data_IF_347558949918
#
_entry.id   IF_347558949918
#
_cell.length_a   1.000
_cell.length_b   1.000
_cell.length_c   1.000
_cell.angle_alpha   90.00
_cell.angle_beta   90.00
_cell.angle_gamma   90.00
#
_symmetry.space_group_name_H-M   'P 1'
#
loop_
_entity.id
_entity.type
_entity.pdbx_description
1 polymer ?
#
# COMPACT_ATOMS: atom_id res chain seq x y z
N UNK A 1 -13.92 -28.20 -3.20
CA UNK A 1 -15.12 -26.44 -3.60
C UNK A 1 -14.98 -25.80 -1.95
N UNK A 2 -14.98 -24.85 -1.92
CA UNK A 2 -14.88 -23.88 -0.65
C UNK A 2 -16.09 -22.66 -1.13
N UNK A 3 -17.29 -22.56 -0.07
CA UNK A 3 -18.18 -21.84 -0.80
C UNK A 3 -17.74 -20.11 -0.06
N UNK A 4 -17.70 -19.52 -1.18
CA UNK A 4 -17.29 -18.06 -0.90
C UNK A 4 -18.02 -17.06 0.22
N UNK A 5 -19.68 -17.64 0.20
CA UNK A 5 -20.21 -17.43 1.29
C UNK A 5 -19.45 -17.28 2.86
N UNK A 6 -18.75 -18.53 2.90
CA UNK A 6 -18.33 -19.12 3.98
C UNK A 6 -16.84 -18.24 4.07
N UNK A 7 -16.05 -17.86 3.25
CA UNK A 7 -14.95 -17.17 3.36
C UNK A 7 -15.34 -15.58 3.67
N UNK A 8 -16.32 -15.27 2.64
CA UNK A 8 -16.77 -13.78 3.13
C UNK A 8 -17.29 -13.83 4.68
N UNK A 9 -17.99 -14.79 5.34
CA UNK A 9 -18.60 -14.48 6.45
C UNK A 9 -17.41 -14.69 7.76
N UNK A 10 -16.48 -15.34 7.50
CA UNK A 10 -15.30 -15.70 8.12
C UNK A 10 -14.56 -14.74 8.43
N UNK A 11 -13.73 -14.06 6.89
CA UNK A 11 -13.22 -12.62 6.80
C UNK A 11 -14.27 -11.53 7.39
N UNK A 12 -15.27 -11.42 7.69
CA UNK A 12 -15.81 -10.31 7.99
C UNK A 12 -16.25 -10.39 9.61
N UNK A 13 -16.17 -11.57 10.34
CA UNK A 13 -16.22 -12.19 11.88
C UNK A 13 -14.37 -11.76 12.28
N UNK A 14 -13.87 -11.85 11.57
CA UNK A 14 -12.20 -11.77 11.88
C UNK A 14 -12.09 -9.96 11.90
N UNK A 15 -13.02 -9.24 10.78
CA UNK A 15 -12.29 -7.94 10.93
C UNK A 15 -13.52 -7.15 11.88
N UNK A 16 -14.38 -7.76 12.53
CA UNK A 16 -15.10 -6.81 13.23
C UNK A 16 -14.79 -7.00 14.53
N UNK A 17 -13.89 -8.62 15.04
CA UNK A 17 -13.49 -8.97 15.92
C UNK A 17 -11.92 -7.80 16.00
N UNK A 18 -11.56 -7.36 15.26
CA UNK A 18 -9.74 -6.85 15.06
C UNK A 18 -10.28 -5.64 15.11
N UNK A 19 -11.69 -4.79 14.78
CA UNK A 19 -12.27 -3.71 15.22
C UNK A 19 -12.35 -3.33 16.50
N UNK A 20 -13.45 -4.11 17.17
CA UNK A 20 -13.36 -3.90 18.20
C UNK A 20 -12.23 -3.97 19.31
N UNK A 21 -11.04 -5.54 18.84
CA UNK A 21 -10.15 -5.17 19.76
C UNK A 21 -9.07 -3.82 19.52
N UNK A 22 -9.17 -3.23 18.13
CA UNK A 22 -8.78 -2.02 18.10
C UNK A 22 -9.23 -0.76 19.36
N UNK A 23 -11.16 -1.12 18.72
CA UNK A 23 -11.55 0.44 19.93
C UNK A 23 -11.26 0.50 21.27
N UNK A 24 -10.82 -0.84 21.85
CA UNK A 24 -10.44 -1.41 23.65
C UNK A 24 -9.24 -0.90 23.26
N UNK A 25 -8.30 -1.07 22.34
CA UNK A 25 -6.31 -0.54 22.35
C UNK A 25 -6.10 -1.48 23.60
N UNK A 26 -5.15 -0.51 24.39
CA UNK A 26 -4.27 -1.41 25.39
C UNK A 26 -5.22 -2.53 26.15
N UNK A 27 -6.38 -1.67 26.90
CA UNK A 27 -7.01 -2.61 27.59
C UNK A 27 -7.87 -3.51 27.20
N UNK A 28 -7.27 -4.00 25.73
CA UNK A 28 -8.24 -5.22 25.77
C UNK A 28 -7.46 -6.47 26.39
N UNK A 29 -8.62 -7.02 26.74
CA UNK A 29 -7.94 -8.51 27.64
C UNK A 29 -8.08 -10.00 26.51
N UNK A 30 -8.48 -9.10 25.28
CA UNK A 30 -8.60 -10.17 23.78
C UNK A 30 -7.27 -10.90 23.94
N UNK A 31 -7.65 -12.28 23.72
CA UNK A 31 -6.27 -13.40 23.33
C UNK A 31 -6.41 -13.68 22.05
N UNK A 32 -8.05 -13.02 21.24
CA UNK A 32 -8.09 -13.80 19.82
C UNK A 32 -7.09 -13.62 18.79
N UNK A 33 -6.29 -12.38 18.86
CA UNK A 33 -4.96 -12.31 17.94
C UNK A 33 -3.56 -12.61 18.66
N UNK A 34 -3.41 -13.78 19.00
CA UNK A 34 -2.01 -13.94 19.50
C UNK A 34 -0.96 -14.40 18.59
N UNK A 35 0.15 -13.21 18.39
CA UNK A 35 1.55 -13.57 17.58
C UNK A 35 1.86 -15.29 18.28
N UNK A 36 2.30 -15.67 19.16
CA UNK A 36 3.07 -16.24 19.78
C UNK A 36 2.79 -17.82 19.67
N UNK A 37 1.42 -18.60 19.48
CA UNK A 37 1.29 -19.76 19.94
C UNK A 37 -0.50 -19.99 19.17
N UNK A 38 0.09 -20.87 17.76
CA UNK A 38 -0.67 -21.50 17.15
C UNK A 38 -1.63 -22.57 17.85
N UNK A 39 -2.50 -22.68 18.27
CA UNK A 39 -3.54 -23.45 19.27
C UNK A 39 -4.77 -23.80 18.36
N UNK A 40 -5.33 -24.56 18.69
CA UNK A 40 -6.57 -24.95 18.05
C UNK A 40 -7.45 -23.75 18.42
N UNK A 41 -7.78 -23.32 19.27
CA UNK A 41 -8.65 -21.63 19.88
C UNK A 41 -7.99 -20.43 19.38
N UNK A 42 -7.05 -20.20 18.70
CA UNK A 42 -6.42 -19.18 18.38
C UNK A 42 -5.83 -19.00 16.60
N UNK A 43 -6.55 -17.83 16.60
CA UNK A 43 -6.46 -17.56 14.47
C UNK A 43 -5.98 -16.38 14.65
N UNK A 44 -4.94 -16.46 13.56
CA UNK A 44 -4.13 -15.05 12.86
C UNK A 44 -4.78 -14.23 12.49
N UNK A 45 -5.05 -12.81 12.41
CA UNK A 45 -5.50 -11.70 12.04
C UNK A 45 -4.99 -11.90 10.28
N UNK A 46 -5.83 -11.92 9.46
CA UNK A 46 -5.49 -12.26 7.89
C UNK A 46 -5.92 -13.58 7.40
N UNK A 47 -5.80 -14.42 8.17
CA UNK A 47 -5.67 -16.42 8.17
C UNK A 47 -6.22 -16.54 6.61
N UNK A 48 -8.27 -16.09 6.88
CA UNK A 48 -9.00 -16.50 5.84
C UNK A 48 -8.60 -15.46 4.66
N UNK A 49 -8.17 -14.67 4.79
CA UNK A 49 -7.37 -13.66 3.46
C UNK A 49 -5.94 -14.28 2.91
N UNK A 50 -5.09 -14.78 3.22
CA UNK A 50 -4.24 -15.65 2.93
C UNK A 50 -4.27 -17.08 2.42
N UNK A 51 -5.70 -17.64 2.82
CA UNK A 51 -5.79 -19.33 1.96
C UNK A 51 -6.44 -18.97 0.80
N UNK A 52 -7.39 -17.59 0.60
CA UNK A 52 -7.57 -16.55 -0.67
C UNK A 52 -6.20 -16.67 -1.30
N UNK A 53 -5.70 -16.04 -1.23
CA UNK A 53 -3.99 -15.44 -1.94
C UNK A 53 -3.23 -17.11 -2.00
N UNK A 54 -3.17 -17.91 -0.68
CA UNK A 54 -2.73 -19.52 -1.62
C UNK A 54 -3.31 -19.96 -2.25
N UNK A 55 -5.11 -19.81 -2.71
CA UNK A 55 -5.49 -20.67 -3.42
C UNK A 55 -5.22 -19.81 -4.91
N UNK A 56 -5.35 -18.58 -4.86
CA UNK A 56 -4.49 -17.54 -5.95
C UNK A 56 -3.30 -18.23 -6.86
N UNK A 57 -1.89 -18.18 -5.83
CA UNK A 57 -1.10 -19.50 -6.53
C UNK A 57 -0.92 -20.17 -6.78
N UNK A 58 -2.12 -21.33 -6.32
CA UNK A 58 -2.38 -22.46 -6.84
C UNK A 58 -2.65 -22.69 -8.19
N UNK A 59 -3.59 -21.50 -8.16
CA UNK A 59 -4.12 -21.39 -9.47
C UNK A 59 -3.08 -21.16 -10.79
N UNK A 60 -2.30 -20.25 -10.36
CA UNK A 60 -0.77 -19.58 -11.78
C UNK A 60 0.35 -21.24 -11.53
N UNK A 61 0.17 -21.88 -11.20
CA UNK A 61 1.30 -23.12 -10.76
C UNK A 61 0.69 -24.10 -10.99
N UNK A 62 -0.67 -24.47 -11.20
CA UNK A 62 -1.38 -25.85 -11.46
C UNK A 62 -1.30 -26.25 -12.74
N UNK A 63 -0.39 -26.88 -13.21
CA UNK A 63 -0.58 -28.04 -14.67
C UNK A 63 -1.73 -28.72 -14.91
N UNK A 64 -2.47 -29.19 -14.12
CA UNK A 64 -3.73 -30.24 -14.20
C UNK A 64 -4.99 -29.15 -13.94
N UNK A 65 -4.92 -27.84 -14.24
CA UNK A 65 -6.30 -26.78 -14.35
C UNK A 65 -6.47 -26.71 -15.57
N UNK A 66 -8.01 -26.74 -16.31
CA UNK A 66 -8.27 -25.94 -17.30
C UNK A 66 -8.22 -24.26 -17.43
N UNK A 67 -8.26 -23.94 -18.13
CA UNK A 67 -8.88 -23.08 -18.42
C UNK A 67 -9.69 -21.75 -17.52
N UNK A 68 -10.48 -22.54 -18.04
CA UNK A 68 -11.82 -22.70 -17.43
C UNK A 68 -12.10 -22.10 -15.67
N UNK A 69 -11.45 -23.57 -15.28
CA UNK A 69 -11.78 -24.03 -13.81
C UNK A 69 -10.42 -22.47 -13.32
N UNK A 70 -9.52 -22.31 -14.00
CA UNK A 70 -8.71 -21.36 -13.30
C UNK A 70 -9.43 -19.84 -13.26
N UNK A 71 -10.07 -19.64 -14.19
CA UNK A 71 -11.11 -18.40 -14.32
C UNK A 71 -11.80 -18.12 -13.62
N UNK A 72 -12.74 -19.57 -13.35
CA UNK A 72 -14.10 -19.25 -12.64
C UNK A 72 -13.22 -19.68 -11.11
N UNK A 73 -12.35 -20.08 -11.25
CA UNK A 73 -11.35 -20.27 -9.31
C UNK A 73 -11.05 -18.31 -8.95
N UNK A 74 -10.64 -17.81 -9.95
CA UNK A 74 -10.39 -16.51 -9.97
C UNK A 74 -11.26 -15.74 -9.14
N UNK A 75 -12.28 -15.96 -10.80
CA UNK A 75 -13.65 -15.35 -10.31
C UNK A 75 -14.47 -15.23 -8.81
N UNK A 76 -14.41 -16.42 -7.90
CA UNK A 76 -15.04 -16.78 -6.50
C UNK A 76 -13.65 -15.68 -5.88
N UNK A 77 -12.45 -15.93 -6.03
CA UNK A 77 -11.64 -14.94 -4.91
C UNK A 77 -11.51 -13.79 -5.14
N UNK A 78 -12.52 -13.38 -6.35
CA UNK A 78 -12.32 -11.72 -6.64
C UNK A 78 -13.55 -11.69 -5.92
N UNK A 79 -14.48 -12.13 -6.17
CA UNK A 79 -15.86 -11.94 -4.99
C UNK A 79 -16.03 -11.70 -3.59
N UNK A 80 -15.14 -13.14 -3.39
CA UNK A 80 -15.04 -12.81 -2.11
C UNK A 80 -14.00 -11.48 -1.41
N UNK A 81 -12.76 -11.30 -1.82
CA UNK A 81 -12.26 -10.10 -1.78
C UNK A 81 -13.13 -9.06 -1.94
N UNK A 82 -14.21 -8.82 -2.94
CA UNK A 82 -14.89 -7.14 -3.40
C UNK A 82 -15.67 -7.17 -2.24
N UNK A 83 -16.46 -8.19 -1.58
CA UNK A 83 -17.34 -8.30 -0.73
C UNK A 83 -16.71 -7.97 0.71
N UNK A 84 -15.28 -8.33 1.14
CA UNK A 84 -14.67 -7.86 2.08
C UNK A 84 -13.50 -6.44 2.23
N UNK A 85 -13.71 -6.09 1.34
CA UNK A 85 -12.56 -4.96 0.69
C UNK A 85 -12.99 -3.82 1.85
N UNK A 86 -14.53 -3.30 1.94
CA UNK A 86 -14.73 -2.54 2.80
C UNK A 86 -14.45 -2.62 4.04
N UNK A 87 -14.62 -4.23 4.97
CA UNK A 87 -14.41 -4.41 6.35
C UNK A 87 -12.91 -4.27 6.94
N UNK A 88 -12.45 -4.72 5.38
CA UNK A 88 -10.41 -4.79 5.82
C UNK A 88 -10.28 -3.40 5.80
N UNK A 89 -10.83 -2.27 4.84
CA UNK A 89 -10.30 -1.08 4.76
C UNK A 89 -10.42 -0.17 6.15
N UNK A 90 -11.67 -0.55 6.65
CA UNK A 90 -12.32 -0.01 7.77
C UNK A 90 -11.10 -0.03 9.01
N UNK A 91 -10.79 -1.30 8.94
CA UNK A 91 -9.94 -2.27 10.24
C UNK A 91 -8.29 -1.36 9.81
N UNK A 92 -7.74 -1.75 8.89
CA UNK A 92 -6.40 -0.95 8.25
C UNK A 92 -6.24 0.88 8.57
N UNK A 93 -7.44 1.34 8.11
CA UNK A 93 -7.69 2.91 8.26
C UNK A 93 -8.12 3.02 9.95
N UNK A 94 -8.53 2.47 11.05
CA UNK A 94 -8.74 2.61 12.14
C UNK A 94 -7.88 3.37 12.94
N UNK A 95 -8.10 4.74 13.57
CA UNK A 95 -7.13 5.72 13.99
C UNK A 95 -7.15 5.15 15.46
N UNK A 96 -6.98 4.23 16.00
CA UNK A 96 -6.35 3.64 17.31
C UNK A 96 -5.02 3.76 17.49
N UNK A 97 -4.42 4.30 18.27
CA UNK A 97 -3.12 4.70 18.31
C UNK A 97 -1.99 3.15 18.31
N UNK A 98 -1.10 3.25 17.19
CA UNK A 98 -0.35 2.07 17.62
C UNK A 98 -0.20 1.42 18.94
N UNK A 99 0.04 0.00 19.26
CA UNK A 99 -0.10 -0.42 20.21
C UNK A 99 1.43 -1.02 21.05
N UNK A 100 1.37 -0.01 21.84
CA UNK A 100 2.93 -0.33 22.67
C UNK A 100 2.59 -1.37 23.07
N UNK A 101 1.66 -1.83 24.39
CA UNK A 101 1.54 -3.51 24.83
C UNK A 101 0.81 -4.10 24.63
N UNK A 102 0.32 -4.27 23.35
CA UNK A 102 -0.88 -5.19 23.20
C UNK A 102 -0.50 -5.88 21.18
N UNK A 103 -0.71 -7.02 21.09
CA UNK A 103 -0.72 -7.26 19.69
C UNK A 103 -1.88 -6.04 18.99
N UNK A 104 -1.44 -5.32 17.51
CA UNK A 104 -2.05 -4.53 16.88
C UNK A 104 -2.64 -5.53 15.34
N UNK A 105 -3.66 -6.45 15.68
CA UNK A 105 -4.46 -7.14 14.79
C UNK A 105 -4.36 -6.29 13.08
N UNK A 106 -4.21 -5.17 12.62
CA UNK A 106 -4.21 -4.59 12.11
C UNK A 106 -3.09 -5.10 10.92
N UNK A 107 -1.88 -5.04 11.64
CA UNK A 107 -0.39 -5.27 10.92
C UNK A 107 -0.55 -6.69 10.31
N UNK A 108 -0.97 -7.44 10.56
CA UNK A 108 -1.17 -9.26 10.12
C UNK A 108 -2.18 -8.96 9.21
N UNK A 109 -3.08 -8.50 9.32
CA UNK A 109 -4.28 -8.31 8.45
C UNK A 109 -3.61 -7.42 7.03
N UNK A 110 -2.90 -6.40 7.06
CA UNK A 110 -2.10 -5.64 6.18
C UNK A 110 -1.22 -6.35 5.24
N UNK A 111 -0.58 -7.18 6.18
CA UNK A 111 0.64 -8.09 5.14
C UNK A 111 -0.44 -9.24 4.66
N UNK A 112 -1.41 -10.00 5.32
CA UNK A 112 -2.62 -10.51 4.27
C UNK A 112 -2.65 -10.13 3.28
N UNK A 113 -3.48 -8.64 3.37
CA UNK A 113 -4.24 -8.40 2.19
C UNK A 113 -3.50 -8.08 1.00
N UNK A 114 -2.52 -7.31 1.59
CA UNK A 114 -1.68 -6.65 0.38
C UNK A 114 -0.81 -7.54 -0.49
N UNK A 115 -0.42 -8.70 0.71
CA UNK A 115 0.24 -10.28 -0.40
C UNK A 115 -0.66 -11.11 -1.12
N UNK A 116 -1.90 -10.68 -0.78
CA UNK A 116 -3.19 -11.94 -1.51
C UNK A 116 -3.21 -10.94 -3.12
N UNK A 117 -2.83 -9.27 -2.52
CA UNK A 117 -3.30 -8.45 -3.66
C UNK A 117 -2.71 -8.57 -4.63
N UNK A 118 -1.35 -8.60 -4.18
CA UNK A 118 0.09 -8.93 -5.24
C UNK A 118 0.02 -10.22 -6.02
N UNK A 119 -0.21 -11.15 -5.51
CA UNK A 119 -0.80 -12.47 -6.01
C UNK A 119 -1.52 -12.39 -7.12
N UNK A 120 -3.35 -11.78 -6.64
CA UNK A 120 -4.31 -11.73 -7.63
C UNK A 120 -3.53 -10.36 -8.89
N UNK A 121 -2.66 -9.31 -8.49
CA UNK A 121 -1.97 -8.42 -9.67
C UNK A 121 -1.02 -9.11 -10.55
N UNK A 122 -0.69 -10.00 -10.00
CA UNK A 122 0.28 -10.97 -10.66
C UNK A 122 -0.41 -11.98 -11.82
N UNK A 123 -1.15 -12.90 -11.50
CA UNK A 123 -2.27 -13.49 -11.51
C UNK A 123 -2.89 -12.95 -13.35
N UNK A 124 -3.33 -11.92 -12.55
CA UNK A 124 -3.50 -10.92 -14.13
C UNK A 124 -2.94 -10.60 -15.05
N UNK A 125 -1.75 -10.28 -14.49
CA UNK A 125 -0.79 -9.55 -15.79
C UNK A 125 -0.25 -10.67 -16.93
N UNK A 126 0.00 -11.96 -15.94
CA UNK A 126 0.60 -13.60 -16.82
C UNK A 126 -0.88 -13.83 -17.42
N UNK A 127 -1.85 -13.52 -17.12
CA UNK A 127 -2.72 -14.27 -18.19
C UNK A 127 -4.06 -13.13 -18.38
N UNK A 128 -3.73 -12.52 -20.10
CA UNK A 128 -5.05 -12.43 -20.53
C UNK A 128 -6.22 -12.33 -20.63
N UNK A 129 -6.35 -13.66 -20.83
CA UNK A 129 -8.10 -14.56 -20.36
C UNK A 129 -8.46 -13.94 -19.04
N UNK A 130 -7.52 -14.16 -18.23
CA UNK A 130 -7.95 -14.05 -16.70
C UNK A 130 -8.54 -12.43 -16.52
N UNK A 131 -7.26 -11.45 -16.34
CA UNK A 131 -7.93 -9.93 -16.67
C UNK A 131 -8.95 -9.67 -17.26
N UNK A 132 -9.41 -10.33 -18.49
CA UNK A 132 -10.49 -9.87 -19.26
C UNK A 132 -11.94 -10.61 -18.87
N UNK A 133 -11.47 -12.03 -18.66
CA UNK A 133 -12.56 -12.69 -17.74
C UNK A 133 -12.90 -11.68 -15.98
N UNK A 134 -12.43 -11.42 -15.72
CA UNK A 134 -12.44 -10.45 -14.41
C UNK A 134 -12.44 -8.84 -14.50
N UNK A 135 -12.81 -8.49 -15.48
CA UNK A 135 -13.23 -6.96 -16.47
C UNK A 135 -14.83 -7.07 -15.81
N UNK A 136 -15.31 -8.20 -16.00
CA UNK A 136 -16.51 -8.22 -15.73
C UNK A 136 -17.34 -7.67 -14.38
N UNK A 137 -16.17 -8.26 -13.65
CA UNK A 137 -16.17 -8.35 -12.06
C UNK A 137 -15.45 -6.85 -11.35
N UNK A 138 -15.18 -6.13 -12.42
CA UNK A 138 -15.18 -5.02 -11.81
C UNK A 138 -13.74 -4.98 -11.09
N UNK A 139 -12.58 -6.03 -11.41
CA UNK A 139 -11.82 -6.28 -10.36
C UNK A 139 -10.42 -5.06 -10.02
N UNK A 140 -10.89 -4.15 -11.38
CA UNK A 140 -9.63 -2.64 -11.56
C UNK A 140 -10.19 -1.82 -10.67
N UNK A 141 -11.59 -1.78 -10.25
CA UNK A 141 -12.31 -1.24 -8.89
C UNK A 141 -11.05 -1.68 -7.89
N UNK A 142 -11.21 -2.85 -7.20
CA UNK A 142 -10.79 -3.55 -6.57
C UNK A 142 -9.32 -3.01 -5.99
N UNK A 143 -8.46 -3.31 -7.00
CA UNK A 143 -6.95 -2.89 -7.48
C UNK A 143 -6.97 -1.39 -6.63
N UNK A 144 -7.71 -0.66 -7.46
CA UNK A 144 -8.14 0.87 -7.31
C UNK A 144 -8.15 1.38 -6.07
N UNK A 145 -9.05 0.80 -4.91
CA UNK A 145 -9.27 0.62 -4.17
C UNK A 145 -8.19 0.29 -3.01
N UNK A 146 -7.26 -0.86 -3.18
CA UNK A 146 -6.48 -1.56 -2.49
C UNK A 146 -5.78 -0.38 -2.58
N UNK A 147 -4.94 -0.15 -3.79
CA UNK A 147 -4.05 1.39 -4.24
C UNK A 147 -4.05 1.94 -3.10
N UNK A 148 -5.25 2.84 -3.30
CA UNK A 148 -5.80 3.51 -2.10
C UNK A 148 -5.55 3.51 -0.81
N UNK A 149 -5.68 2.81 0.08
CA UNK A 149 -5.76 2.02 1.31
C UNK A 149 -3.85 1.96 1.15
N UNK A 150 -3.25 1.61 0.56
CA UNK A 150 -2.01 1.97 0.99
C UNK A 150 -0.89 2.86 0.89
N UNK A 151 -2.02 3.77 0.18
CA UNK A 151 -1.00 5.17 -0.13
C UNK A 151 -2.18 6.09 1.51
N UNK A 152 -3.08 5.79 1.75
CA UNK A 152 -3.90 5.93 2.89
C UNK A 152 -2.66 5.58 4.12
N UNK A 153 -2.66 4.60 4.02
CA UNK A 153 -1.31 4.25 5.57
C UNK A 153 -0.55 5.00 5.55
N UNK A 154 0.34 5.08 4.37
CA UNK A 154 1.57 6.12 4.28
C UNK A 154 1.24 7.50 4.45
N UNK A 155 -0.14 8.09 4.30
CA UNK A 155 -0.16 9.57 4.74
C UNK A 155 -0.76 9.62 6.34
N UNK A 156 -1.55 8.61 6.34
CA UNK A 156 -1.58 8.61 8.16
C UNK A 156 -0.36 8.95 9.18
N UNK A 157 0.73 8.45 8.69
CA UNK A 157 1.96 8.48 9.79
C UNK A 157 2.49 10.41 9.74
N UNK A 158 2.20 10.53 10.71
CA UNK A 158 3.14 12.03 11.03
C UNK A 158 4.59 11.73 10.86
N UNK A 159 5.48 12.12 9.96
CA UNK A 159 6.68 12.30 9.88
C UNK A 159 7.32 13.02 10.80
N UNK A 160 6.83 13.99 11.85
CA UNK A 160 7.55 14.72 12.37
C UNK A 160 8.35 16.14 11.88
N UNK A 161 9.03 16.92 12.24
CA UNK A 161 10.46 17.56 11.72
C UNK A 161 10.93 18.52 13.21
N UNK A 162 11.87 19.51 12.91
CA UNK A 162 12.85 19.94 13.44
C UNK A 162 11.90 20.75 14.64
N UNK A 163 11.19 21.61 13.75
CA UNK A 163 10.11 22.43 15.17
C UNK A 163 9.15 21.61 15.38
N UNK A 164 8.79 20.48 15.47
CA UNK A 164 7.57 19.69 15.81
C UNK A 164 7.75 18.07 15.85
N UNK A 165 8.43 17.34 16.57
CA UNK A 165 8.73 16.32 16.47
C UNK A 165 7.45 15.11 16.42
N UNK A 166 7.81 14.04 15.53
CA UNK A 166 6.01 13.67 15.71
C UNK A 166 5.66 13.26 17.30
N UNK A 167 4.47 12.56 17.54
CA UNK A 167 4.11 12.48 18.66
C UNK A 167 4.95 10.92 19.12
N UNK A 168 5.55 10.60 20.09
CA UNK A 168 5.37 9.37 20.91
C UNK A 168 4.70 8.12 20.45
N UNK A 169 3.27 8.55 20.51
CA UNK A 169 2.04 7.80 20.34
C UNK A 169 1.59 7.96 18.87
N UNK A 170 1.83 7.71 17.43
CA UNK A 170 0.88 7.93 16.23
C UNK A 170 -0.03 7.24 16.51
N UNK A 171 -0.83 7.77 15.80
CA UNK A 171 -2.45 7.20 14.98
C UNK A 171 -2.23 6.20 14.47
N UNK A 172 -3.33 5.14 14.01
CA UNK A 172 -2.97 4.21 13.15
C UNK A 172 -2.22 3.02 13.42
N UNK A 173 -2.09 2.09 12.15
CA UNK A 173 -1.20 0.67 12.65
C UNK A 173 0.27 1.14 12.63
N UNK A 174 0.66 -0.05 13.00
CA UNK A 174 2.16 0.69 13.29
C UNK A 174 3.15 0.50 11.67
N UNK A 175 4.22 1.26 11.41
CA UNK A 175 4.82 0.90 10.20
C UNK A 175 6.41 0.08 10.41
N UNK A 176 6.16 -0.42 11.92
CA UNK A 176 7.36 -1.41 12.06
C UNK A 176 7.09 -2.95 11.27
N UNK A 177 7.18 -3.38 10.49
CA UNK A 177 6.72 -4.58 10.01
C UNK A 177 6.99 -5.50 8.70
N UNK A 178 6.43 -6.71 8.43
CA UNK A 178 6.62 -6.95 7.27
C UNK A 178 5.43 -6.79 6.11
N UNK A 179 4.31 -6.29 6.77
CA UNK A 179 3.10 -5.46 5.72
C UNK A 179 3.89 -4.44 4.86
N UNK A 180 4.83 -3.71 5.48
CA UNK A 180 5.36 -2.58 4.70
C UNK A 180 6.14 -2.99 3.31
N UNK A 181 6.69 -4.14 3.04
CA UNK A 181 7.28 -4.86 1.96
C UNK A 181 6.01 -5.84 1.06
N UNK A 182 4.91 -6.14 1.80
CA UNK A 182 3.70 -6.45 1.27
C UNK A 182 2.51 -5.41 0.53
N UNK A 183 3.30 -3.44 1.01
CA UNK A 183 2.41 -2.97 0.50
C UNK A 183 3.48 -2.23 -0.72
N UNK A 184 4.69 -2.38 -0.71
CA UNK A 184 5.65 -2.02 -1.74
C UNK A 184 5.63 -2.77 -2.82
N UNK A 185 5.22 -4.31 -2.72
CA UNK A 185 5.40 -5.11 -3.63
C UNK A 185 3.86 -5.26 -3.97
N UNK A 186 3.24 -5.13 -3.75
CA UNK A 186 2.12 -4.96 -4.27
C UNK A 186 1.59 -3.61 -4.85
N UNK A 187 2.32 -2.03 -4.57
CA UNK A 187 2.27 -1.03 -5.35
C UNK A 187 2.72 -1.57 -6.90
N UNK A 188 4.34 -1.93 -6.80
CA UNK A 188 4.96 -2.31 -7.83
C UNK A 188 4.11 -3.06 -8.76
N UNK A 189 3.51 -4.05 -8.37
CA UNK A 189 3.04 -5.01 -9.31
C UNK A 189 1.32 -4.67 -9.92
N UNK A 190 0.51 -3.83 -9.09
CA UNK A 190 -0.02 -3.51 -9.58
C UNK A 190 -0.24 -2.27 -10.30
N UNK A 191 0.37 -1.13 -10.50
CA UNK A 191 0.62 -0.19 -11.64
C UNK A 191 0.76 -0.83 -12.88
N UNK A 192 2.05 -2.43 -12.98
CA UNK A 192 2.03 -2.88 -14.33
C UNK A 192 0.71 -3.06 -14.74
N UNK A 193 -0.27 -3.38 -14.35
CA UNK A 193 -1.66 -3.64 -14.73
C UNK A 193 -1.88 -2.56 -15.53
N UNK A 194 -1.89 -1.38 -15.47
CA UNK A 194 -1.81 -0.47 -16.64
C UNK A 194 -2.30 0.98 -16.10
N UNK A 195 -3.17 2.05 -17.10
CA UNK A 195 -3.23 3.14 -16.44
C UNK A 195 -4.79 3.23 -15.99
N UNK A 196 -5.79 2.17 -16.49
CA UNK A 196 -7.06 2.22 -15.75
C UNK A 196 -6.91 2.23 -13.86
N UNK A 197 -5.67 1.36 -13.94
CA UNK A 197 -5.92 1.31 -12.31
C UNK A 197 -5.15 2.50 -11.49
N UNK A 198 -4.93 3.11 -12.05
CA UNK A 198 -3.54 4.24 -11.79
C UNK A 198 -5.21 5.63 -11.25
N UNK A 199 -5.72 5.28 -12.77
CA UNK A 199 -7.06 6.50 -12.61
C UNK A 199 -7.89 5.68 -11.44
N UNK A 200 -8.47 4.33 -11.31
CA UNK A 200 -9.26 3.90 -10.07
C UNK A 200 -8.54 4.24 -9.21
N UNK A 201 -7.22 4.42 -8.83
CA UNK A 201 -6.75 4.99 -7.19
C UNK A 201 -7.29 6.33 -7.01
N UNK A 202 -6.75 6.92 -7.83
CA UNK A 202 -7.02 8.33 -7.67
C UNK A 202 -8.73 8.68 -6.96
N UNK A 203 -9.38 8.04 -8.06
CA UNK A 203 -10.82 7.97 -7.53
C UNK A 203 -11.37 7.61 -6.31
N UNK A 204 -10.62 6.40 -5.93
CA UNK A 204 -10.64 5.84 -4.64
C UNK A 204 -10.34 6.75 -3.56
N UNK A 205 -9.27 7.21 -3.95
CA UNK A 205 -8.17 8.13 -2.78
C UNK A 205 -9.04 9.44 -2.74
N UNK A 206 -9.70 10.08 -3.49
CA UNK A 206 -10.46 11.48 -3.79
C UNK A 206 -11.71 10.84 -2.10
N UNK A 207 -11.85 9.87 -1.99
CA UNK A 207 -13.19 9.93 -1.12
C UNK A 207 -12.52 9.98 -0.14
N UNK A 208 -11.08 10.21 0.41
CA UNK A 208 -10.51 10.05 1.75
C UNK A 208 -9.78 11.45 1.92
N UNK A 209 -9.46 11.81 0.70
CA UNK A 209 -8.35 13.27 0.28
C UNK A 209 -8.87 14.22 -0.74
N UNK A 210 -9.01 15.33 0.24
CA UNK A 210 -9.54 16.43 -1.13
C UNK A 210 -8.03 17.21 -1.12
N UNK A 211 -7.47 16.92 -2.33
CA UNK A 211 -6.72 17.43 -3.11
C UNK A 211 -6.57 18.69 -4.13
N UNK A 212 -5.64 19.46 -3.53
CA UNK A 212 -5.22 20.99 -4.34
C UNK A 212 -4.26 20.26 -5.55
N UNK A 213 -5.36 20.01 -7.08
CA UNK A 213 -4.49 20.08 -7.86
C UNK A 213 -4.21 21.02 -8.86
N UNK A 214 -3.36 21.86 -8.49
CA UNK A 214 -3.26 22.78 -10.08
C UNK A 214 -3.29 22.56 -11.25
N UNK A 215 -4.13 23.06 -11.95
CA UNK A 215 -4.68 22.55 -13.55
C UNK A 215 -5.26 21.37 -13.98
N UNK A 216 -5.74 21.43 -15.03
CA UNK A 216 -6.49 20.07 -15.46
C UNK A 216 -5.09 19.13 -15.53
N UNK A 217 -4.91 18.26 -14.75
CA UNK A 217 -4.59 17.32 -14.78
C UNK A 217 -5.09 15.82 -15.61
N UNK A 218 -4.82 14.90 -15.95
CA UNK A 218 -5.46 13.88 -16.41
C UNK A 218 -5.39 12.90 -15.35
N UNK A 219 -6.50 11.67 -14.98
CA UNK A 219 -6.78 11.21 -14.25
C UNK A 219 -5.30 10.33 -13.78
N UNK A 220 -4.68 9.26 -14.74
CA UNK A 220 -3.91 8.34 -15.07
C UNK A 220 -2.90 9.21 -13.88
N UNK A 221 -2.33 10.63 -14.40
CA UNK A 221 -0.89 10.96 -14.45
C UNK A 221 -0.96 11.52 -12.79
N UNK A 222 -2.31 11.93 -12.47
CA UNK A 222 -2.95 12.05 -11.16
C UNK A 222 -2.67 10.97 -10.05
N UNK A 223 -3.52 9.83 -10.54
CA UNK A 223 -3.32 8.77 -9.69
C UNK A 223 -1.62 8.30 -9.53
N UNK A 224 -0.51 8.34 -10.45
CA UNK A 224 0.79 8.33 -10.37
C UNK A 224 1.69 9.01 -10.08
N UNK A 225 1.09 10.44 -9.77
CA UNK A 225 1.73 11.70 -8.77
C UNK A 225 1.23 11.59 -7.43
N UNK A 226 -0.47 10.80 -7.04
CA UNK A 226 -0.45 10.02 -5.66
C UNK A 226 0.13 9.25 -4.89
N UNK A 227 0.30 8.32 -5.66
CA UNK A 227 0.94 7.11 -5.61
C UNK A 227 2.35 7.61 -5.48
N UNK A 228 3.32 8.25 -6.47
CA UNK A 228 4.45 8.81 -6.28
C UNK A 228 4.96 9.77 -4.70
N UNK A 229 4.14 10.87 -4.82
CA UNK A 229 4.00 11.11 -3.29
C UNK A 229 3.93 10.56 -2.26
N UNK A 230 3.18 9.46 -2.09
CA UNK A 230 3.01 8.81 -0.79
C UNK A 230 4.37 7.98 -1.13
N UNK A 231 4.96 7.39 -2.01
CA UNK A 231 6.47 6.91 -2.01
C UNK A 231 7.61 7.76 -1.38
N UNK A 232 7.79 9.05 -2.01
CA UNK A 232 8.28 10.04 -1.47
C UNK A 232 8.42 10.40 0.05
N UNK A 233 7.25 10.37 0.47
CA UNK A 233 6.81 10.48 2.02
C UNK A 233 7.13 9.39 2.96
N UNK A 234 7.30 7.97 1.95
CA UNK A 234 7.65 6.45 2.84
C UNK A 234 8.91 7.32 2.89
N UNK A 235 9.89 7.44 2.23
CA UNK A 235 11.59 7.42 2.17
C UNK A 235 11.69 8.64 3.00
N UNK A 236 11.06 9.42 2.95
CA UNK A 236 11.27 10.69 3.70
C UNK A 236 10.81 10.46 5.57
N UNK A 237 10.23 10.28 5.74
CA UNK A 237 10.34 9.17 7.25
C UNK A 237 8.86 8.37 7.15
N UNK A 238 8.27 8.42 6.91
CA UNK A 238 6.60 7.51 6.85
C UNK A 238 6.44 5.95 7.08
N UNK A 239 7.80 5.33 6.39
CA UNK A 239 8.01 4.03 6.29
C UNK A 239 9.70 3.80 6.73
N UNK A 240 9.69 2.46 7.40
CA UNK A 240 10.94 2.27 8.18
C UNK A 240 12.47 1.92 6.35
N UNK A 241 13.81 2.13 7.03
CA UNK A 241 14.47 2.25 5.87
C UNK A 241 14.79 0.74 5.32
N UNK A 242 13.89 -0.15 5.62
CA UNK A 242 14.19 -1.53 4.30
C UNK A 242 13.38 -1.16 3.22
N UNK A 243 12.12 -0.30 3.34
CA UNK A 243 11.13 0.34 2.17
C UNK A 243 11.85 1.04 1.05
N UNK A 244 12.98 1.52 2.14
CA UNK A 244 13.91 2.56 1.09
C UNK A 244 14.45 1.28 -0.45
N UNK A 245 14.90 1.00 0.13
CA UNK A 245 15.53 -0.36 -1.24
C UNK A 245 14.67 -1.12 -1.97
N UNK A 246 13.25 -0.97 -1.44
CA UNK A 246 12.64 -1.45 -2.98
C UNK A 246 12.17 -0.19 -4.22
N UNK A 247 12.61 0.89 -3.66
CA UNK A 247 12.01 1.95 -4.10
C UNK A 247 12.13 2.29 -6.01
N UNK A 248 13.67 1.97 -5.81
CA UNK A 248 14.04 2.07 -7.56
C UNK A 248 13.37 0.89 -8.17
N UNK A 249 12.24 -0.10 -8.07
CA UNK A 249 11.34 -1.17 -8.35
C UNK A 249 10.06 -0.15 -8.85
N UNK A 250 9.75 0.18 -7.65
CA UNK A 250 8.42 1.32 -7.61
C UNK A 250 8.49 2.51 -8.73
N UNK A 251 9.57 2.64 -8.39
CA UNK A 251 9.38 3.94 -9.63
C UNK A 251 9.69 3.50 -11.03
N UNK A 252 10.68 2.07 -11.16
CA UNK A 252 10.88 1.62 -12.68
C UNK A 252 8.90 1.23 -13.15
N UNK A 253 8.29 0.66 -12.00
CA UNK A 253 7.24 0.32 -12.06
C UNK A 253 5.50 0.97 -12.66
N UNK A 254 5.87 2.07 -12.24
CA UNK A 254 5.31 3.34 -12.73
C UNK A 254 5.77 4.35 -14.25
N UNK A 255 7.06 4.15 -14.07
CA UNK A 255 7.92 4.43 -15.74
C UNK A 255 7.16 3.81 -16.53
N UNK A 256 6.71 2.60 -16.67
CA UNK A 256 6.47 1.50 -17.62
C UNK A 256 4.81 1.58 -17.11
N UNK A 257 4.20 2.08 -16.47
CA UNK A 257 2.71 2.02 -16.30
C UNK A 257 2.17 3.26 -17.27
N UNK A 258 3.28 4.52 -17.40
CA UNK A 258 3.21 5.49 -17.90
C UNK A 258 3.62 5.00 -19.95
N UNK A 259 3.50 4.32 -19.80
CA UNK A 259 3.81 4.32 -21.52
C UNK A 259 5.47 3.88 -21.95
N UNK A 260 6.33 3.82 -20.73
CA UNK A 260 7.84 4.46 -20.60
C UNK A 260 8.18 5.37 -21.36
N UNK A 261 7.04 6.52 -21.19
CA UNK A 261 7.63 7.45 -21.61
C UNK A 261 8.39 8.89 -20.57
N UNK A 262 9.79 9.44 -20.76
CA UNK A 262 10.55 9.72 -19.88
C UNK A 262 9.66 11.03 -19.52
N UNK A 263 9.28 12.11 -20.33
CA UNK A 263 8.74 13.59 -20.25
C UNK A 263 7.41 13.66 -19.31
N UNK A 264 6.64 12.58 -20.03
CA UNK A 264 5.33 12.17 -18.87
C UNK A 264 5.89 11.62 -17.97
N UNK A 265 6.61 10.75 -17.04
CA UNK A 265 7.13 9.96 -15.81
C UNK A 265 7.73 11.45 -15.04
N UNK A 266 8.61 12.34 -15.92
CA UNK A 266 9.38 13.25 -15.12
C UNK A 266 8.22 14.83 -14.69
N UNK A 267 6.91 14.66 -15.98
CA UNK A 267 5.58 15.54 -15.53
C UNK A 267 5.23 15.11 -14.27
N UNK A 268 4.77 13.88 -14.21
CA UNK A 268 4.03 13.00 -12.79
C UNK A 268 5.04 13.44 -11.84
N UNK A 269 6.39 13.06 -11.74
CA UNK A 269 6.87 13.59 -10.49
C UNK A 269 6.86 14.79 -10.44
N UNK A 270 7.13 15.95 -11.09
CA UNK A 270 6.74 17.53 -10.55
C UNK A 270 5.89 17.62 -10.47
N UNK A 271 4.16 16.53 -10.82
CA UNK A 271 3.04 16.95 -9.99
C UNK A 271 3.18 16.46 -8.72
N UNK A 272 3.60 15.31 -8.37
CA UNK A 272 3.46 14.67 -7.01
C UNK A 272 4.23 15.24 -5.91
N UNK A 273 5.11 16.51 -6.83
CA UNK A 273 6.15 17.43 -5.69
C UNK A 273 5.07 18.38 -4.86
N UNK A 274 4.08 18.65 -5.76
CA UNK A 274 3.21 20.02 -5.56
C UNK A 274 1.79 19.71 -4.97
N UNK A 275 1.23 18.36 -5.36
CA UNK A 275 -0.01 17.85 -4.87
C UNK A 275 -0.11 18.44 -2.84
N UNK A 276 -1.25 18.96 -2.46
CA UNK A 276 -1.20 19.56 -1.44
C UNK A 276 -2.56 18.74 -1.01
N UNK A 277 -2.45 18.46 0.38
CA UNK A 277 -4.22 18.00 1.29
C UNK A 277 -4.87 19.39 1.37
N UNK A 278 -6.11 19.38 0.59
CA UNK A 278 -7.01 20.55 1.38
C UNK A 278 -7.08 20.26 2.76
N UNK A 279 -7.74 19.37 3.46
CA UNK A 279 -7.84 19.10 4.92
C UNK A 279 -7.12 17.95 5.53
N UNK A 280 -7.07 18.52 7.01
CA UNK A 280 -6.34 17.45 7.75
C UNK A 280 -7.11 16.01 7.80
N UNK A 281 -5.94 15.31 7.19
CA UNK A 281 -6.19 13.57 6.96
C UNK A 281 -5.34 13.01 7.62
N UNK A 282 -5.17 12.30 8.94
CA UNK A 282 -4.31 10.98 9.82
C UNK A 282 -3.12 12.21 10.18
N UNK A 283 -1.90 11.76 9.33
CA UNK A 283 -0.98 12.24 9.61
C UNK A 283 -0.55 13.71 9.18
N UNK A 284 -1.16 14.17 7.95
CA UNK A 284 -1.41 15.62 7.11
C UNK A 284 -2.13 16.54 7.42
N UNK A 285 -1.77 17.72 7.66
CA UNK A 285 -2.34 19.08 7.99
C UNK A 285 -2.99 19.42 6.82
N UNK A 286 -3.94 20.41 6.80
CA UNK A 286 -4.93 20.99 5.47
C UNK A 286 -3.56 21.66 5.18
N UNK A 287 -2.69 22.11 3.58
CA UNK A 287 -2.06 22.75 2.97
C UNK A 287 -0.39 21.67 2.82
N UNK A 288 -0.83 21.20 4.09
CA UNK A 288 0.40 19.73 3.89
C UNK A 288 0.62 19.46 2.34
N UNK A 289 1.89 19.55 1.94
CA UNK A 289 2.48 18.63 0.52
C UNK A 289 2.37 16.91 1.32
N UNK A 290 1.70 16.25 -0.10
CA UNK A 290 1.30 14.66 0.24
C UNK A 290 2.88 14.05 0.40
N UNK A 291 3.50 14.74 -0.49
CA UNK A 291 5.09 13.77 -0.54
C UNK A 291 5.96 13.91 0.02
N UNK A 292 5.86 14.62 1.75
CA UNK A 292 6.99 14.86 2.57
C UNK A 292 7.43 16.53 2.74
N UNK A 293 8.05 17.10 3.50
CA UNK A 293 8.15 18.01 3.88
C UNK A 293 9.59 18.61 3.22
N UNK A 294 10.39 17.38 3.12
CA UNK A 294 12.08 18.01 2.11
C UNK A 294 11.35 18.30 1.26
N UNK A 295 10.16 18.00 0.56
CA UNK A 295 9.65 18.47 -0.68
C UNK A 295 9.33 19.83 -0.80
N UNK A 296 8.79 20.12 0.72
CA UNK A 296 8.22 21.78 1.14
C UNK A 296 9.55 22.36 0.82
N UNK A 297 10.61 22.95 -0.20
CA UNK A 297 11.57 23.00 -0.70
C UNK A 297 11.32 24.49 -1.99
N UNK A 298 12.78 24.81 -1.83
CA UNK A 298 12.70 25.70 -2.75
C UNK A 298 12.14 24.73 -4.43
N UNK A 299 11.96 25.91 -5.31
CA UNK A 299 11.63 25.49 -6.74
C UNK A 299 12.89 25.25 -7.24
N UNK A 300 13.85 25.59 -6.88
CA UNK A 300 15.51 25.11 -7.10
C UNK A 300 16.02 23.62 -6.94
N UNK A 301 15.88 23.28 -5.97
CA UNK A 301 15.65 21.66 -5.33
C UNK A 301 15.17 20.93 -5.94
N UNK A 302 13.75 20.94 -6.09
CA UNK A 302 12.85 20.40 -6.97
C UNK A 302 13.11 20.01 -8.15
N UNK A 303 13.49 21.36 -8.99
CA UNK A 303 14.34 21.30 -10.45
C UNK A 303 15.26 20.10 -10.44
N UNK A 304 16.29 20.45 -9.75
CA UNK A 304 17.38 19.80 -9.45
C UNK A 304 16.88 18.07 -9.15
N UNK A 305 16.12 17.71 -8.56
CA UNK A 305 15.66 16.80 -8.13
C UNK A 305 14.69 16.37 -9.45
N UNK A 306 13.96 16.68 -10.13
CA UNK A 306 13.68 16.30 -11.67
C UNK A 306 14.56 16.19 -12.40
N UNK A 307 15.35 17.03 -12.66
CA UNK A 307 16.74 17.01 -13.48
C UNK A 307 17.69 15.20 -13.58
N UNK A 308 18.03 15.49 -12.54
CA UNK A 308 18.51 14.03 -11.93
C UNK A 308 17.79 13.10 -12.07
N UNK A 309 16.65 12.75 -11.59
CA UNK A 309 15.59 11.82 -11.88
C UNK A 309 15.24 11.49 -13.62
N UNK A 310 15.64 12.48 -14.49
CA UNK A 310 15.34 12.48 -15.71
C UNK A 310 16.85 12.14 -16.55
N UNK A 311 17.95 12.37 -16.20
CA UNK A 311 19.11 11.94 -16.51
C UNK A 311 19.08 10.44 -15.94
N UNK A 312 18.66 9.85 -15.51
CA UNK A 312 18.45 8.31 -14.54
C UNK A 312 17.80 7.74 -15.53
N UNK A 313 16.50 8.34 -15.72
CA UNK A 313 15.85 7.42 -16.75
C UNK A 313 16.63 7.59 -18.36
N UNK A 314 16.88 8.62 -18.71
CA UNK A 314 17.09 8.70 -20.06
C UNK A 314 18.73 7.56 -20.02
N UNK A 315 19.50 7.40 -18.95
CA UNK A 315 20.86 6.12 -18.85
C UNK A 315 20.22 4.59 -18.33
N UNK A 316 18.50 4.77 -18.47
CA UNK A 316 18.16 3.73 -17.78
C UNK A 316 18.42 2.83 -16.04
N UNK A 317 19.16 3.48 -15.57
CA UNK A 317 19.92 3.37 -14.46
C UNK A 317 19.31 3.65 -12.91
N UNK A 318 18.23 2.63 -13.00
CA UNK A 318 17.30 2.77 -11.58
C UNK A 318 17.94 2.31 -10.97
N UNK A 319 19.21 1.93 -10.75
CA UNK A 319 19.68 1.55 -9.47
C UNK A 319 20.32 3.04 -8.69
N UNK A 320 20.93 4.36 -9.62
CA UNK A 320 20.85 5.70 -9.43
C UNK A 320 19.54 6.34 -8.59
N UNK A 321 18.37 5.95 -9.35
CA UNK A 321 17.41 6.60 -8.70
C UNK A 321 17.19 6.48 -7.05
N UNK A 322 17.75 5.75 -6.47
CA UNK A 322 17.55 5.41 -5.12
C UNK A 322 18.69 6.64 -4.66
N UNK A 323 19.44 6.79 -5.22
CA UNK A 323 20.47 7.85 -4.46
C UNK A 323 19.98 9.35 -4.66
N UNK A 324 19.47 9.30 -5.80
CA UNK A 324 18.29 10.93 -6.17
C UNK A 324 17.44 11.04 -5.08
N UNK A 325 16.20 9.96 -5.03
CA UNK A 325 15.38 10.18 -4.55
C UNK A 325 15.83 10.29 -2.87
N UNK A 326 16.75 9.61 -1.90
CA UNK A 326 17.63 9.82 -1.02
C UNK A 326 18.26 11.54 -0.76
N UNK A 327 18.27 11.88 -1.91
CA UNK A 327 19.03 13.11 -1.66
C UNK A 327 18.00 14.28 -1.64
N UNK A 328 16.41 13.75 -2.15
CA UNK A 328 15.50 14.86 -2.71
C UNK A 328 14.54 14.54 -1.37
N UNK A 329 14.96 13.71 -0.60
CA UNK A 329 13.84 13.31 0.49
C UNK A 329 14.71 13.67 1.38
N UNK A 330 15.98 13.72 1.77
CA UNK A 330 17.10 13.82 3.07
C UNK A 330 17.62 12.59 3.91
N UNK A 331 16.50 11.18 3.22
CA UNK A 331 17.21 10.12 2.90
C UNK A 331 18.22 9.66 4.50
N UNK A 332 17.72 9.97 5.54
CA UNK A 332 18.42 10.37 6.98
C UNK A 332 17.65 10.27 8.15
N UNK A 333 17.51 9.27 8.96
CA UNK A 333 16.76 8.95 10.08
C UNK A 333 16.24 10.12 11.01
N UNK A 334 17.07 11.60 10.47
CA UNK A 334 16.89 13.10 10.97
C UNK A 334 15.02 13.16 11.83
N UNK A 335 14.25 12.51 11.16
CA UNK A 335 12.97 12.95 12.03
C UNK A 335 11.98 11.48 11.80
N UNK A 336 12.29 9.96 11.66
CA UNK A 336 12.04 9.13 11.85
C UNK A 336 12.11 9.15 13.30
N UNK A 337 11.15 8.79 13.98
CA UNK A 337 10.69 7.95 15.32
C UNK A 337 10.38 6.97 15.75
N UNK A 338 11.16 5.94 14.37
CA UNK A 338 11.47 4.50 14.92
C UNK A 338 12.10 4.03 15.83
N UNK A 339 11.53 3.72 16.99
CA UNK A 339 12.04 2.82 18.08
C UNK A 339 12.44 1.18 17.39
N UNK A 340 13.58 1.09 17.16
CA UNK A 340 14.09 0.09 16.52
C UNK A 340 13.79 -1.40 17.64
N UNK A 341 12.77 -1.90 17.10
CA UNK A 341 12.22 -3.31 16.72
C UNK A 341 11.16 -3.50 16.21
N UNK A 342 11.54 -4.38 15.18
CA UNK A 342 10.08 -4.92 14.09
C UNK A 342 9.48 -5.54 15.32
N UNK A 343 8.16 -5.14 15.01
CA UNK A 343 7.04 -6.11 15.82
C UNK A 343 7.39 -7.40 14.88
N UNK A 344 7.93 -8.54 16.40
CA UNK A 344 8.04 -10.14 16.14
C UNK A 344 7.42 -10.65 15.76
N UNK A 345 6.05 -10.26 14.46
CA UNK A 345 5.50 -10.94 13.65
C UNK A 345 5.85 -12.34 13.44
N UNK A 346 5.34 -13.22 14.37
CA UNK A 346 6.04 -14.57 13.47
C UNK A 346 6.08 -14.97 12.02
N UNK A 347 5.92 -14.33 11.19
CA UNK A 347 5.17 -13.95 9.66
C UNK A 347 6.43 -13.15 9.24
N UNK A 348 7.58 -13.59 8.68
CA UNK A 348 8.42 -13.90 7.69
C UNK A 348 7.46 -14.20 6.75
N UNK A 349 6.48 -13.98 6.19
CA UNK A 349 5.26 -15.08 5.33
C UNK A 349 6.20 -15.70 4.50
N UNK A 350 7.32 -15.09 3.73
CA UNK A 350 7.59 -15.67 2.64
C UNK A 350 9.02 -15.56 2.28
N UNK A 351 9.84 -15.59 3.84
CA UNK A 351 11.29 -15.76 3.48
C UNK A 351 11.74 -16.66 4.29
N UNK A 352 11.53 -18.40 3.61
CA UNK A 352 12.26 -19.45 3.59
C UNK A 352 12.66 -20.34 2.33
#
# INVERSE_FOLDING_TARGET
DYSSGVFTALIKAECEAAAAQCGQGPESGSNLFIEDIVGEEKIHTGAYVILIGECLKHLSSSKHMTVEDQVESCRRCVQVLKHCAPDVASVLLHVSPEATVHVDPRVTLAEAWFSTMKTLASVCRHSEQIISSLAAENVQTLFGESLSLAMLFIFMKDIGGKKRPAPDVQRGMSSDGPQTLAISDFIAEAMLLGPSILAGSISALSAHIQLNCGNEVPAEVLGAAAISASILRAISGATPPWVVEDTPVLFKSMYVALGSNPDLFIQTLGVSTKLETMTAVGGLRAGEKLSGRYLDASESHINSFLSKASETVAKNDWKKMKVVLKSATGGKKKESGFNLKPHYCNWECERV
#
